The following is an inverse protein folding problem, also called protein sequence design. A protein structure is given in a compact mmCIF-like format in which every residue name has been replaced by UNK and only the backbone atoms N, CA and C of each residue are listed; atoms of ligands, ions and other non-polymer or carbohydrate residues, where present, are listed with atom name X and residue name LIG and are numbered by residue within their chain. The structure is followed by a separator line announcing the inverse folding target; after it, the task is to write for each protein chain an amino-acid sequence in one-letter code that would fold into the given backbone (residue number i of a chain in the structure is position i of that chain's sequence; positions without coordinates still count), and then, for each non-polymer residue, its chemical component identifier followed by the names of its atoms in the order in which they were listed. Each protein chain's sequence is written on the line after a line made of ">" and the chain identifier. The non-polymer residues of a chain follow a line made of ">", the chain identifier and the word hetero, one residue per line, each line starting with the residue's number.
data_IF_996969399642
#
_entry.id   IF_996969399642
#
_cell.length_a   1.000
_cell.length_b   1.000
_cell.length_c   1.000
_cell.angle_alpha   90.00
_cell.angle_beta   90.00
_cell.angle_gamma   90.00
#
_symmetry.space_group_name_H-M   'P 1'
#
loop_
_entity.id
_entity.type
_entity.pdbx_description
1 polymer ?
#
# COMPACT_ATOMS: atom_id res chain seq x y z
N UNK A 1 0.70 -9.98 3.71
CA UNK A 1 0.79 -9.64 4.76
C UNK A 1 -0.46 -8.50 5.26
N UNK A 2 -0.75 -7.89 6.25
CA UNK A 2 -1.30 -7.12 6.91
C UNK A 2 -1.01 -6.51 7.62
N UNK A 3 -0.34 -5.38 7.83
CA UNK A 3 0.00 -3.99 8.40
C UNK A 3 -0.52 -2.98 8.74
N UNK A 4 -0.43 -2.18 9.71
CA UNK A 4 -0.53 -0.67 10.37
C UNK A 4 0.39 -0.25 10.26
N UNK A 5 0.78 0.76 8.92
CA UNK A 5 1.38 2.01 8.87
C UNK A 5 1.56 3.48 8.41
N UNK A 6 1.95 3.99 7.95
CA UNK A 6 2.34 5.76 7.63
C UNK A 6 3.01 5.63 6.49
N UNK A 7 2.44 5.89 4.61
CA UNK A 7 3.44 6.43 4.04
C UNK A 7 4.00 7.43 4.47
N UNK A 8 5.45 7.40 4.39
CA UNK A 8 6.52 8.52 4.47
C UNK A 8 6.60 9.40 2.75
N UNK A 9 6.58 8.51 2.00
CA UNK A 9 6.18 9.35 0.31
C UNK A 9 6.82 8.45 -0.45
N UNK A 10 6.59 8.86 -1.42
CA UNK A 10 7.22 8.21 -3.46
C UNK A 10 8.37 8.18 -2.69
N UNK A 11 9.05 7.30 -3.59
CA UNK A 11 10.68 6.56 -3.54
C UNK A 11 10.71 5.93 -4.73
N UNK A 12 9.81 5.67 -5.43
CA UNK A 12 9.83 5.42 -6.87
C UNK A 12 8.66 4.65 -7.44
N UNK A 13 8.98 3.64 -8.70
CA UNK A 13 7.82 3.18 -9.62
C UNK A 13 8.48 2.15 -9.77
N UNK A 14 6.99 1.34 -10.16
CA UNK A 14 7.41 -0.27 -10.86
C UNK A 14 5.96 -0.60 -12.13
N UNK A 15 6.27 -1.68 -12.74
CA UNK A 15 5.29 -1.97 -12.97
C UNK A 15 4.21 -3.36 -12.57
N UNK A 16 3.12 -2.80 -12.46
CA UNK A 16 2.22 -4.26 -12.23
C UNK A 16 1.13 -5.04 -13.06
N UNK A 17 1.07 -6.13 -13.65
CA UNK A 17 0.22 -6.33 -14.62
C UNK A 17 1.05 -5.46 -16.18
N UNK A 18 2.16 -4.73 -16.12
CA UNK A 18 2.40 -4.36 -17.36
C UNK A 18 1.73 -2.49 -17.21
N UNK A 19 0.74 -2.28 -16.17
CA UNK A 19 0.58 -0.96 -15.87
C UNK A 19 1.82 -0.34 -15.05
N UNK A 20 1.92 0.97 -14.81
CA UNK A 20 2.59 1.65 -13.88
C UNK A 20 2.21 1.86 -12.68
N UNK A 21 2.90 1.68 -11.60
CA UNK A 21 2.75 1.65 -10.29
C UNK A 21 3.57 2.53 -9.23
N UNK A 22 3.40 3.17 -8.34
CA UNK A 22 3.59 4.16 -7.45
C UNK A 22 4.37 3.11 -6.72
N UNK A 23 5.74 3.55 -6.46
CA UNK A 23 6.45 2.43 -4.50
C UNK A 23 6.63 3.37 -3.94
N UNK A 24 5.63 3.60 -2.60
CA UNK A 24 6.13 4.62 -1.23
C UNK A 24 6.95 3.77 -0.56
N UNK A 25 7.62 4.28 0.55
CA UNK A 25 8.29 3.83 1.84
C UNK A 25 7.11 3.87 2.81
N UNK A 26 7.35 3.01 3.38
CA UNK A 26 6.28 2.73 4.72
C UNK A 26 7.05 2.33 6.07
N UNK A 27 6.48 3.98 6.91
CA UNK A 27 6.87 3.54 8.35
C UNK A 27 6.34 2.47 9.01
N UNK A 28 6.24 1.50 9.25
CA UNK A 28 5.98 0.19 9.96
C UNK A 28 5.49 0.42 11.61
N UNK A 29 3.99 0.64 11.83
CA UNK A 29 4.18 0.80 13.36
C UNK A 29 3.27 -0.73 13.87
N UNK A 30 2.91 -1.59 12.46
CA UNK A 30 2.35 -2.74 13.57
C UNK A 30 1.92 -3.61 12.70
N UNK A 31 2.56 -4.80 12.53
CA UNK A 31 2.35 -5.82 11.80
C UNK A 31 0.80 -6.64 12.15
N UNK A 32 0.17 -7.16 11.73
CA UNK A 32 -1.50 -7.86 12.04
C UNK A 32 -1.09 -9.06 11.33
N UNK A 33 -0.49 -9.30 10.29
CA UNK A 33 -0.46 -10.65 9.79
C UNK A 33 0.80 -11.01 8.54
N UNK A 34 1.81 -11.53 8.86
CA UNK A 34 3.21 -11.97 8.08
C UNK A 34 4.63 -11.29 8.83
N UNK A 35 5.26 -11.15 7.60
CA UNK A 35 6.57 -10.58 8.03
C UNK A 35 7.57 -9.72 7.09
N UNK A 36 7.17 -8.70 7.58
CA UNK A 36 8.14 -7.87 6.40
C UNK A 36 9.48 -7.65 6.46
N UNK A 37 9.85 -8.26 7.36
CA UNK A 37 11.66 -7.56 8.08
C UNK A 37 11.53 -6.19 8.93
N UNK A 38 12.87 -5.71 9.20
CA UNK A 38 13.17 -4.90 10.02
C UNK A 38 12.63 -3.26 9.51
N UNK A 39 12.09 -2.79 9.88
CA UNK A 39 12.43 -1.05 9.37
C UNK A 39 11.42 -0.86 8.22
N UNK A 40 11.18 0.32 7.74
CA UNK A 40 10.30 0.77 6.46
C UNK A 40 10.59 0.10 5.65
N UNK A 41 8.80 -0.31 4.84
CA UNK A 41 9.33 -1.12 3.94
C UNK A 41 8.96 -0.56 2.77
N UNK A 42 8.71 -1.08 1.54
CA UNK A 42 8.45 -0.34 0.32
C UNK A 42 7.33 -1.09 -0.52
N UNK A 43 6.50 -0.14 -0.54
CA UNK A 43 4.94 -1.06 -0.95
C UNK A 43 4.30 -0.35 -1.94
N UNK A 44 4.45 -1.33 -3.47
CA UNK A 44 3.75 -0.36 -4.52
C UNK A 44 1.66 -0.21 -4.22
N UNK A 45 2.04 0.79 -4.88
CA UNK A 45 -0.16 0.97 -4.88
C UNK A 45 -0.47 -0.03 -6.56
N UNK A 46 -1.26 -0.35 -5.87
CA UNK A 46 -2.28 -1.67 -7.06
C UNK A 46 -2.67 -0.26 -8.25
N UNK A 47 -2.64 -0.13 -9.34
CA UNK A 47 -3.28 0.63 -9.98
C UNK A 47 -4.37 -0.23 -10.82
N UNK A 48 -5.77 -0.08 -11.34
CA UNK A 48 -6.86 -0.41 -12.00
C UNK A 48 -6.11 -0.88 -13.21
N UNK A 49 -5.95 -2.24 -13.80
CA UNK A 49 -5.39 -2.71 -14.90
C UNK A 49 -6.00 -2.61 -16.27
N UNK A 50 -7.12 -3.03 -16.15
CA UNK A 50 -8.72 -3.41 -16.99
C UNK A 50 -9.43 -1.96 -17.39
N UNK A 51 -8.35 -0.91 -17.14
CA UNK A 51 -9.14 0.76 -17.62
C UNK A 51 -8.15 1.50 -18.12
N UNK A 52 -8.62 1.96 -19.36
CA UNK A 52 -7.62 2.90 -19.92
C UNK A 52 -7.55 4.19 -19.48
N UNK A 53 -6.57 4.63 -18.84
CA UNK A 53 -6.11 6.17 -18.48
C UNK A 53 -5.25 6.74 -17.40
N UNK A 54 -5.82 7.61 -16.32
CA UNK A 54 -4.51 7.62 -15.57
C UNK A 54 -4.37 6.08 -14.17
N UNK A 55 -3.31 5.48 -13.95
CA UNK A 55 -3.07 4.80 -13.27
C UNK A 55 -4.16 4.89 -11.62
N UNK A 56 -4.10 6.12 -11.13
CA UNK A 56 -5.05 6.21 -9.72
C UNK A 56 -6.20 7.62 -10.45
N UNK A 57 -7.40 7.18 -11.24
CA UNK A 57 -8.45 8.00 -11.06
C UNK A 57 -9.16 8.97 -10.07
N UNK A 58 -9.22 8.01 -8.74
CA UNK A 58 -9.84 8.53 -7.77
C UNK A 58 -8.19 9.01 -6.71
N UNK A 59 -7.34 8.80 -6.99
CA UNK A 59 -5.69 8.95 -6.40
C UNK A 59 -5.16 7.91 -5.84
N UNK A 60 -3.75 7.76 -5.79
CA UNK A 60 -3.06 7.00 -4.92
C UNK A 60 -3.47 6.58 -3.84
N UNK A 61 -3.63 5.53 -3.42
CA UNK A 61 -4.11 5.04 -2.28
C UNK A 61 -3.30 5.49 -0.57
N UNK A 62 -2.10 5.29 -1.54
CA UNK A 62 -0.78 5.55 -0.57
C UNK A 62 -0.33 6.75 -0.60
N UNK A 63 -0.38 7.51 -1.32
CA UNK A 63 -0.21 9.38 -1.35
C UNK A 63 -0.80 9.93 -0.11
N UNK A 64 -0.41 9.47 0.72
CA UNK A 64 -1.36 9.92 2.07
C UNK A 64 -0.07 10.00 3.12
N UNK A 65 -0.38 11.50 4.52
CA UNK A 65 0.56 11.17 5.35
C UNK A 65 -0.36 10.54 6.80
N UNK A 66 -1.53 9.92 6.52
CA UNK A 66 -2.18 9.23 7.48
C UNK A 66 -2.43 8.05 7.57
N UNK A 67 -2.78 7.79 8.98
CA UNK A 67 -1.98 6.16 9.44
C UNK A 67 -2.96 5.31 8.70
N UNK A 68 -2.48 4.23 7.68
CA UNK A 68 -3.50 3.44 7.17
C UNK A 68 -3.39 1.78 7.56
N UNK A 69 -4.24 0.90 7.13
CA UNK A 69 -4.11 -0.63 6.63
C UNK A 69 -3.79 -0.80 5.72
N UNK A 70 -2.40 -1.67 5.37
CA UNK A 70 -2.13 -1.69 3.91
C UNK A 70 -2.53 -3.81 3.95
N UNK A 71 -3.57 -4.36 3.00
CA UNK A 71 -3.26 -5.29 2.46
C UNK A 71 -2.18 -5.68 1.67
N UNK A 72 -0.92 -6.30 1.59
CA UNK A 72 0.41 -6.45 0.70
C UNK A 72 0.24 -7.64 0.11
N UNK A 73 0.45 -7.95 -0.90
CA UNK A 73 1.01 -9.26 -1.14
C UNK A 73 2.34 -9.11 -1.67
N UNK A 74 3.31 -10.54 -2.10
CA UNK A 74 4.86 -10.19 -2.69
C UNK A 74 4.45 -11.14 -4.37
N UNK A 75 5.55 -10.61 -4.90
CA UNK A 75 6.06 -11.11 -5.83
C UNK A 75 7.44 -10.94 -6.21
N UNK A 76 8.25 -11.99 -6.06
CA UNK A 76 9.98 -11.90 -6.31
C UNK A 76 10.09 -11.13 -4.96
N UNK A 77 10.73 -9.96 -4.84
CA UNK A 77 11.16 -9.00 -4.14
C UNK A 77 10.32 -7.93 -3.79
N UNK A 78 9.21 -8.07 -4.23
CA UNK A 78 8.60 -7.09 -4.54
C UNK A 78 7.38 -6.61 -3.67
N UNK A 79 6.65 -5.59 -2.93
CA UNK A 79 5.81 -5.80 -1.59
C UNK A 79 4.29 -4.89 -2.77
N UNK A 80 3.30 -5.42 -2.75
CA UNK A 80 2.64 -4.34 -3.11
C UNK A 80 1.32 -4.56 -2.50
N UNK A 81 0.62 -3.38 -2.96
CA UNK A 81 -1.41 -3.77 -2.59
C UNK A 81 -2.05 -4.57 -3.41
N UNK A 82 -3.06 -5.19 -2.26
CA UNK A 82 -3.00 -6.61 -3.01
C UNK A 82 -4.32 -6.18 -4.27
N UNK A 83 -5.10 -5.53 -3.75
CA UNK A 83 -5.86 -4.56 -4.90
C UNK A 83 -6.10 -3.58 -5.36
N UNK A 84 -6.76 -2.79 -6.38
CA UNK A 84 -6.41 -1.22 -6.27
C UNK A 84 -7.57 -0.47 -5.57
N UNK A 85 -8.54 -1.03 -5.04
CA UNK A 85 -9.63 -0.81 -4.32
C UNK A 85 -9.32 -0.64 -2.81
N UNK A 86 -8.78 -1.95 -2.50
CA UNK A 86 -9.00 -2.39 -1.11
C UNK A 86 -7.80 -3.05 -0.36
N UNK A 87 -6.51 -2.71 -1.27
CA UNK A 87 -5.66 -2.83 -0.68
C UNK A 87 -4.90 -1.95 0.58
N UNK A 88 -5.37 -0.74 0.55
CA UNK A 88 -5.53 0.65 1.83
C UNK A 88 -6.82 0.94 2.14
N UNK A 89 -6.68 0.79 3.26
CA UNK A 89 -8.26 1.08 4.24
C UNK A 89 -7.34 2.22 4.86
N UNK A 90 -8.10 4.06 4.80
CA UNK A 90 -7.71 4.61 5.98
C UNK A 90 -8.02 3.85 7.80
N UNK A 91 -6.76 4.21 8.39
CA UNK A 91 -7.07 4.01 9.89
C UNK A 91 -6.47 5.48 10.58
N UNK A 92 -7.61 6.68 10.99
CA UNK A 92 -7.35 7.53 11.28
C UNK A 92 -6.61 7.59 12.66
N UNK A 93 -5.80 7.82 13.47
CA UNK A 93 -5.33 8.45 14.83
C UNK A 93 -6.85 8.54 15.90
N UNK A 94 -6.61 7.19 16.71
CA UNK A 94 -8.21 7.22 17.55
C UNK A 94 -9.30 5.99 17.00
N UNK A 95 -9.14 5.99 15.86
CA UNK A 95 -9.66 4.70 15.14
C UNK A 95 -9.94 3.60 15.81
N UNK A 96 -10.92 2.77 15.56
CA UNK A 96 -10.90 0.95 16.11
C UNK A 96 -10.30 0.61 14.79
N UNK A 97 -9.84 -0.71 14.92
CA UNK A 97 -9.30 -1.60 14.19
C UNK A 97 -10.99 -2.38 13.24
N UNK A 98 -11.25 -2.36 11.66
CA UNK A 98 -12.39 -2.97 11.25
C UNK A 98 -12.77 -4.13 11.25
N UNK A 99 -11.87 -4.60 12.28
CA UNK A 99 -12.37 -6.18 12.77
C UNK A 99 -11.38 -6.62 14.19
N UNK A 100 -12.69 -7.26 14.62
CA UNK A 100 -12.87 -7.78 15.92
C UNK A 100 -12.81 -8.92 15.99
#
# INVERSE_FOLDING_TARGET
>A
MVLIGKPEGQVGETKIYGSKATTHLVEVERVLKGDPGEGNIRISSMPPTCTAGDPYPDGDPLDTAERVIIFATKQGAEWFAMTPAQGVLPLPQGSNLPFQ
#
